data_IF_967955800655
#
_entry.id   IF_967955800655
#
_cell.length_a   1.000
_cell.length_b   1.000
_cell.length_c   1.000
_cell.angle_alpha   90.00
_cell.angle_beta   90.00
_cell.angle_gamma   90.00
#
_symmetry.space_group_name_H-M   'P 1'
#
loop_
_entity.id
_entity.type
_entity.pdbx_description
1 polymer ?
#
# COMPACT_ATOMS: atom_id res chain seq x y z
N UNK A 1 91.07 -8.52 -8.43
CA UNK A 1 89.86 -7.96 -9.01
C UNK A 1 88.98 -9.00 -9.20
N UNK A 2 88.13 -9.27 -8.44
CA UNK A 2 86.29 -9.56 -9.19
C UNK A 2 85.65 -9.19 -7.95
N UNK A 3 84.63 -8.51 -8.69
CA UNK A 3 83.51 -8.35 -8.17
C UNK A 3 82.57 -8.76 -7.51
N UNK A 4 82.14 -8.38 -5.72
CA UNK A 4 81.19 -8.75 -5.05
C UNK A 4 79.87 -8.68 -5.90
N UNK A 5 78.54 -8.99 -6.46
CA UNK A 5 77.19 -9.01 -7.03
C UNK A 5 76.37 -9.45 -6.17
N UNK A 6 75.69 -8.87 -5.15
CA UNK A 6 74.85 -8.91 -4.47
C UNK A 6 73.55 -8.65 -5.33
N UNK A 7 72.56 -10.11 -5.67
CA UNK A 7 71.42 -10.30 -6.18
C UNK A 7 70.55 -10.88 -5.19
N UNK A 8 69.88 -9.78 -4.17
CA UNK A 8 69.03 -10.80 -3.20
C UNK A 8 67.74 -10.88 -3.91
N UNK A 9 67.07 -12.30 -3.80
CA UNK A 9 66.03 -12.43 -4.34
C UNK A 9 65.07 -12.00 -3.42
N UNK A 10 64.30 -11.26 -3.53
CA UNK A 10 62.67 -10.86 -2.86
C UNK A 10 61.89 -11.78 -3.24
N UNK A 11 61.70 -12.72 -2.16
CA UNK A 11 60.47 -13.89 -2.58
C UNK A 11 59.35 -12.58 -2.46
N UNK A 12 58.32 -11.76 -3.36
CA UNK A 12 57.43 -11.21 -2.91
C UNK A 12 56.03 -12.65 -3.19
N UNK A 13 56.03 -12.19 -1.91
CA UNK A 13 54.54 -13.53 -1.68
C UNK A 13 53.46 -12.60 -1.75
N UNK A 14 53.26 -12.73 -3.13
CA UNK A 14 51.69 -12.08 -3.54
C UNK A 14 50.68 -12.86 -2.76
N UNK A 15 50.47 -12.61 -1.59
CA UNK A 15 48.53 -13.08 -1.28
C UNK A 15 47.31 -12.70 -1.95
N UNK A 16 47.41 -13.77 -3.14
CA UNK A 16 46.08 -13.08 -3.97
C UNK A 16 45.37 -13.74 -3.75
N UNK A 17 44.66 -12.64 -2.24
CA UNK A 17 43.32 -12.66 -1.91
C UNK A 17 42.24 -12.56 -3.77
N UNK A 18 41.99 -13.66 -3.79
CA UNK A 18 40.69 -13.80 -4.68
C UNK A 18 39.44 -13.82 -3.98
N UNK A 19 39.53 -12.45 -4.16
CA UNK A 19 38.01 -11.87 -3.07
C UNK A 19 36.80 -13.03 -4.48
N UNK A 20 36.04 -13.93 -4.45
CA UNK A 20 35.30 -15.17 -4.68
C UNK A 20 33.81 -13.63 -4.78
N UNK A 21 33.82 -13.12 -5.17
CA UNK A 21 32.07 -12.06 -5.46
C UNK A 21 31.58 -13.44 -5.96
N UNK A 22 30.79 -13.85 -4.86
CA UNK A 22 29.63 -14.64 -5.12
C UNK A 22 28.54 -13.60 -5.59
N UNK A 23 28.33 -13.81 -6.78
CA UNK A 23 26.98 -13.20 -7.43
C UNK A 23 25.69 -14.17 -6.80
N UNK A 24 25.38 -13.62 -6.04
CA UNK A 24 23.88 -14.01 -5.03
C UNK A 24 23.34 -13.54 -5.85
N UNK A 25 22.76 -14.28 -6.78
CA UNK A 25 21.22 -13.45 -7.61
C UNK A 25 20.62 -13.13 -6.14
N UNK A 26 20.37 -12.33 -6.34
CA UNK A 26 19.11 -11.98 -5.03
C UNK A 26 17.59 -13.06 -5.18
N UNK A 27 16.68 -13.74 -4.98
CA UNK A 27 15.55 -14.28 -5.29
C UNK A 27 14.45 -13.42 -5.61
N UNK A 28 14.25 -12.99 -6.39
CA UNK A 28 13.06 -12.55 -6.45
C UNK A 28 11.57 -12.90 -6.82
N UNK A 29 11.82 -14.29 -6.54
CA UNK A 29 10.40 -14.58 -6.74
C UNK A 29 9.34 -14.45 -5.84
N UNK A 30 7.75 -14.66 -5.91
CA UNK A 30 7.32 -14.28 -4.64
C UNK A 30 5.73 -15.26 -5.08
N UNK A 31 4.86 -15.45 -4.53
CA UNK A 31 3.80 -16.37 -4.27
C UNK A 31 2.72 -15.32 -5.12
N UNK A 32 2.24 -14.06 -4.45
CA UNK A 32 0.80 -13.43 -4.90
C UNK A 32 1.48 -12.74 -4.83
N UNK A 33 0.31 -11.35 -5.21
CA UNK A 33 0.14 -9.85 -5.68
C UNK A 33 -0.70 -9.15 -4.76
N UNK A 34 -0.45 -8.64 -3.95
CA UNK A 34 -1.13 -7.65 -3.24
C UNK A 34 -1.67 -6.13 -3.70
N UNK A 35 -2.86 -6.06 -3.82
CA UNK A 35 -3.24 -5.04 -4.34
C UNK A 35 -4.03 -4.38 -3.24
N UNK A 36 -2.91 -3.10 -2.56
CA UNK A 36 -3.61 -2.46 -1.39
C UNK A 36 -4.18 -0.95 -1.54
N UNK A 37 -5.46 -0.83 -1.28
CA UNK A 37 -6.42 0.28 -1.36
C UNK A 37 -6.03 1.50 0.27
N UNK A 38 -5.69 2.35 0.66
CA UNK A 38 -5.32 3.13 1.63
C UNK A 38 -6.39 4.15 1.96
N UNK A 39 -7.23 4.48 3.34
CA UNK A 39 -7.81 5.11 3.45
C UNK A 39 -7.05 7.22 4.06
N UNK A 40 -7.24 7.67 2.90
CA UNK A 40 -6.42 8.73 3.15
C UNK A 40 -6.70 9.62 4.40
N UNK A 41 -8.19 9.56 4.98
CA UNK A 41 -8.37 10.73 5.96
C UNK A 41 -7.65 9.77 7.51
N UNK A 42 -7.31 8.72 7.56
CA UNK A 42 -6.63 7.61 8.66
C UNK A 42 -5.04 8.28 7.98
N UNK A 43 -4.70 8.03 7.20
CA UNK A 43 -3.31 8.11 6.48
C UNK A 43 -2.62 9.61 6.50
N UNK A 44 -4.03 10.58 6.94
CA UNK A 44 -3.47 11.73 6.99
C UNK A 44 -3.57 12.10 8.35
N UNK A 45 -3.94 11.60 8.97
CA UNK A 45 -4.19 11.75 10.52
C UNK A 45 -2.84 11.35 11.27
N UNK A 46 -2.21 9.91 10.87
CA UNK A 46 -1.12 9.36 11.15
C UNK A 46 0.25 10.31 11.14
N UNK A 47 0.04 10.51 9.32
CA UNK A 47 0.96 11.65 8.92
C UNK A 47 0.76 13.74 9.83
N UNK A 48 0.19 14.07 9.83
CA UNK A 48 0.04 15.22 10.77
C UNK A 48 0.15 14.75 12.40
N UNK A 49 0.06 13.60 12.89
CA UNK A 49 0.56 12.99 14.36
C UNK A 49 2.10 13.40 14.50
N UNK A 50 2.58 12.71 13.58
CA UNK A 50 4.17 12.78 13.33
C UNK A 50 4.64 14.46 13.19
N UNK A 51 4.45 15.36 12.82
CA UNK A 51 4.54 16.46 12.50
C UNK A 51 3.38 17.47 12.41
N UNK A 52 2.69 18.00 13.33
CA UNK A 52 1.06 18.56 12.77
C UNK A 52 1.85 19.98 11.48
N UNK A 53 2.71 20.26 11.61
CA UNK A 53 2.81 21.39 10.16
C UNK A 53 2.55 20.35 9.22
N UNK A 54 2.68 19.44 8.61
CA UNK A 54 2.62 18.30 7.70
C UNK A 54 1.19 18.83 7.27
N UNK A 55 1.17 18.86 5.88
CA UNK A 55 -0.19 18.84 4.90
C UNK A 55 -0.83 17.68 4.62
N UNK A 56 -1.82 17.47 3.99
CA UNK A 56 -2.14 16.13 2.98
C UNK A 56 -3.05 16.97 1.74
N UNK A 57 -2.71 16.10 1.10
CA UNK A 57 -3.46 15.96 -0.04
C UNK A 57 -4.58 15.01 0.09
N UNK A 58 -5.80 15.50 -0.59
CA UNK A 58 -6.70 14.43 -0.42
C UNK A 58 -7.57 13.90 -1.99
N UNK A 59 -7.92 13.40 -2.55
CA UNK A 59 -8.34 12.95 -3.31
C UNK A 59 -9.77 13.49 -3.95
N UNK A 60 -10.14 14.24 -5.14
CA UNK A 60 -11.16 14.58 -5.21
C UNK A 60 -12.32 14.54 -4.79
N UNK A 61 -12.59 12.96 -4.31
CA UNK A 61 -13.71 13.05 -3.25
C UNK A 61 -12.84 12.09 -1.86
N UNK A 62 -13.22 12.96 -1.24
CA UNK A 62 -12.51 12.86 0.07
C UNK A 62 -13.41 12.21 0.77
N UNK A 63 -13.89 11.10 0.54
CA UNK A 63 -14.98 10.20 0.97
C UNK A 63 -14.54 8.35 0.26
N UNK A 64 -13.58 8.59 -0.36
CA UNK A 64 -12.89 7.04 -1.31
C UNK A 64 -11.80 6.88 -0.97
N UNK A 65 -11.46 5.67 -0.39
CA UNK A 65 -10.54 5.00 -1.04
C UNK A 65 -8.89 5.15 -2.23
N UNK A 66 -8.08 5.30 -1.86
CA UNK A 66 -7.19 5.87 -2.64
C UNK A 66 -6.27 4.60 -2.88
N UNK A 67 -5.69 3.90 -4.18
CA UNK A 67 -4.35 2.52 -3.99
C UNK A 67 -3.47 2.91 -3.38
N UNK A 68 -2.66 2.31 -2.40
CA UNK A 68 -1.46 2.25 -2.07
C UNK A 68 -0.31 1.76 -3.01
N UNK A 69 -0.92 0.77 -3.45
CA UNK A 69 0.25 0.02 -4.00
C UNK A 69 -0.16 -1.62 -4.54
N UNK A 70 0.55 -1.94 -5.34
CA UNK A 70 0.05 -3.48 -5.90
C UNK A 70 1.69 -4.55 -5.35
N UNK A 71 1.94 -5.20 -4.52
CA UNK A 71 2.90 -5.51 -3.93
C UNK A 71 3.22 -7.20 -4.03
N UNK A 72 4.02 -7.06 -5.16
CA UNK A 72 4.55 -8.53 -5.05
C UNK A 72 5.30 -9.35 -3.78
N UNK A 73 4.30 -10.48 -2.72
CA UNK A 73 4.70 -10.85 -1.94
C UNK A 73 5.15 -12.48 -2.18
N UNK A 74 6.21 -12.48 -1.17
CA UNK A 74 6.54 -14.33 -0.89
C UNK A 74 5.74 -14.31 0.75
N UNK A 75 4.95 -15.05 0.08
CA UNK A 75 4.39 -15.87 2.02
C UNK A 75 5.29 -15.90 2.88
N UNK A 76 4.68 -15.67 4.12
CA UNK A 76 6.03 -15.42 5.13
C UNK A 76 6.94 -14.27 5.37
N UNK A 77 7.11 -13.52 4.21
CA UNK A 77 8.00 -12.06 3.97
C UNK A 77 7.47 -10.89 3.96
N UNK A 78 8.39 -10.04 4.35
CA UNK A 78 7.46 -8.27 3.83
C UNK A 78 7.88 -8.53 1.88
N UNK A 79 8.86 -8.56 1.50
CA UNK A 79 9.21 -8.66 0.09
C UNK A 79 8.91 -9.68 -0.86
N UNK A 80 9.56 -9.93 -2.15
CA UNK A 80 10.54 -9.17 -2.55
C UNK A 80 10.30 -7.43 -2.85
N UNK A 81 11.72 -6.74 -3.09
CA UNK A 81 11.39 -5.54 -2.62
C UNK A 81 12.70 -4.86 -3.69
N UNK A 82 12.60 -3.96 -4.40
CA UNK A 82 13.38 -3.16 -5.18
C UNK A 82 14.48 -4.11 -5.95
N UNK A 83 13.70 -5.00 -6.68
CA UNK A 83 14.19 -6.04 -7.69
C UNK A 83 14.85 -5.76 -8.95
N UNK A 84 14.89 -4.75 -9.04
CA UNK A 84 15.43 -4.33 -10.37
C UNK A 84 16.34 -2.49 -10.07
N UNK A 85 17.25 -2.34 -9.32
CA UNK A 85 17.72 -0.79 -8.82
C UNK A 85 18.37 0.16 -10.11
N UNK A 86 18.31 -0.98 -11.15
CA UNK A 86 18.96 0.56 -12.61
C UNK A 86 17.42 0.59 -13.41
N UNK A 87 16.43 0.17 -13.19
CA UNK A 87 15.03 0.67 -13.87
C UNK A 87 14.24 1.30 -13.33
N UNK A 88 15.30 3.10 -13.02
CA UNK A 88 14.10 3.77 -11.99
C UNK A 88 13.17 4.44 -12.86
N UNK A 89 12.42 4.90 -11.93
CA UNK A 89 10.91 5.50 -12.09
C UNK A 89 11.18 6.76 -13.41
N UNK A 90 10.50 6.52 -14.74
CA UNK A 90 10.32 8.14 -15.84
C UNK A 90 9.22 8.38 -15.45
N UNK A 91 8.49 9.49 -15.62
CA UNK A 91 7.48 9.89 -15.46
C UNK A 91 6.77 9.98 -16.87
N UNK A 92 7.84 10.54 -18.07
CA UNK A 92 7.37 10.39 -19.09
C UNK A 92 6.56 9.34 -19.69
N UNK A 93 7.28 7.64 -19.25
CA UNK A 93 6.46 6.48 -19.26
C UNK A 93 5.17 6.29 -18.30
N UNK A 94 4.39 7.26 -17.76
CA UNK A 94 3.24 7.23 -17.40
C UNK A 94 2.41 8.59 -17.31
N UNK A 95 2.72 9.64 -18.64
CA UNK A 95 2.47 10.23 -19.05
C UNK A 95 0.79 10.15 -19.36
N UNK A 96 0.43 9.29 -20.34
CA UNK A 96 -0.60 8.76 -20.87
C UNK A 96 -2.22 9.06 -19.78
N UNK A 97 -1.71 7.96 -18.85
CA UNK A 97 -2.43 7.94 -17.29
C UNK A 97 -2.65 8.69 -15.99
N UNK A 98 -1.15 10.01 -16.47
CA UNK A 98 -1.07 10.61 -15.10
C UNK A 98 -2.42 11.08 -14.60
N UNK A 99 -3.04 11.98 -15.15
CA UNK A 99 -4.52 12.62 -15.08
C UNK A 99 -5.05 11.32 -14.10
N UNK A 100 -5.23 10.06 -14.58
CA UNK A 100 -5.95 9.06 -14.04
C UNK A 100 -5.14 8.80 -12.06
N UNK A 101 -3.92 8.27 -12.65
CA UNK A 101 -3.00 8.45 -11.14
C UNK A 101 -3.42 9.56 -10.09
N UNK A 102 -3.35 10.67 -10.31
CA UNK A 102 -3.73 12.07 -9.51
C UNK A 102 -5.13 11.79 -8.82
N UNK A 103 -6.14 11.05 -9.13
CA UNK A 103 -7.49 11.04 -9.15
C UNK A 103 -7.46 9.34 -8.14
N UNK A 104 -6.75 8.40 -8.50
CA UNK A 104 -6.75 7.24 -7.92
C UNK A 104 -6.11 6.81 -7.11
N UNK A 105 -4.88 7.04 -7.05
CA UNK A 105 -3.45 6.75 -6.54
C UNK A 105 -2.59 7.80 -6.05
N UNK A 106 -3.22 8.64 -5.50
CA UNK A 106 -3.09 10.07 -4.58
C UNK A 106 -1.88 9.48 -3.13
N UNK A 107 -0.54 10.48 -4.03
CA UNK A 107 0.09 10.60 -2.67
C UNK A 107 -0.59 11.72 -1.29
N UNK A 108 -1.37 11.03 -0.61
CA UNK A 108 -1.34 11.44 0.81
C UNK A 108 -0.63 12.22 1.29
N UNK A 109 0.67 12.46 1.18
CA UNK A 109 1.54 12.91 1.93
C UNK A 109 2.08 14.57 1.12
N UNK A 110 0.90 15.47 1.76
CA UNK A 110 1.01 16.56 0.84
C UNK A 110 2.32 17.46 1.15
N UNK A 111 2.47 18.36 0.23
CA UNK A 111 3.55 19.61 0.18
C UNK A 111 4.88 18.50 -0.11
N UNK A 112 4.94 17.17 -0.78
CA UNK A 112 6.22 16.55 -1.33
C UNK A 112 5.10 16.29 -3.33
N UNK A 113 6.73 15.37 -4.02
CA UNK A 113 6.21 15.71 -5.33
C UNK A 113 4.77 14.55 -5.91
N UNK A 114 4.06 14.48 -6.14
CA UNK A 114 2.83 14.05 -6.99
C UNK A 114 3.74 13.05 -7.50
N UNK A 115 4.70 13.01 -7.67
CA UNK A 115 5.70 11.62 -8.42
C UNK A 115 6.56 10.80 -7.46
N UNK A 116 6.26 11.06 -5.89
CA UNK A 116 7.08 10.98 -4.60
C UNK A 116 6.79 9.10 -4.56
N UNK A 117 5.00 9.04 -4.29
CA UNK A 117 4.44 7.90 -4.40
C UNK A 117 4.83 6.70 -5.63
N UNK A 118 4.51 7.41 -6.59
CA UNK A 118 4.34 6.66 -7.97
C UNK A 118 5.95 6.13 -8.00
N UNK A 119 7.07 6.82 -7.80
CA UNK A 119 8.54 6.26 -7.59
C UNK A 119 8.82 5.12 -6.98
N UNK A 120 8.10 5.48 -5.85
CA UNK A 120 8.47 4.52 -4.25
C UNK A 120 7.81 2.94 -5.06
N UNK A 121 6.62 2.99 -5.51
CA UNK A 121 5.71 1.90 -5.89
C UNK A 121 6.37 1.56 -6.50
N UNK A 122 6.83 2.01 -7.95
CA UNK A 122 7.82 1.62 -8.92
C UNK A 122 9.19 0.83 -8.54
N UNK A 123 9.96 1.62 -7.80
CA UNK A 123 10.87 1.01 -7.51
C UNK A 123 11.21 0.17 -6.93
N UNK A 124 10.41 -0.22 -5.61
CA UNK A 124 10.28 -0.89 -5.05
C UNK A 124 9.17 -2.29 -5.21
N UNK A 125 8.11 -1.87 -5.89
CA UNK A 125 7.49 -3.15 -6.12
C UNK A 125 7.41 -3.35 -7.57
N UNK A 126 6.99 -2.63 -8.11
CA UNK A 126 7.03 -2.39 -9.68
C UNK A 126 7.83 -3.16 -10.60
N UNK A 127 9.26 -3.19 -9.81
CA UNK A 127 10.44 -3.51 -10.72
C UNK A 127 10.28 -5.32 -10.27
N UNK A 128 9.78 -5.53 -9.22
CA UNK A 128 9.45 -6.98 -8.98
C UNK A 128 8.21 -7.61 -9.80
N UNK A 129 7.30 -6.68 -9.92
CA UNK A 129 5.97 -6.82 -10.27
C UNK A 129 6.42 -7.65 -11.81
N UNK A 130 7.73 -6.64 -13.00
CA UNK A 130 7.96 -6.93 -13.53
C UNK A 130 8.33 -8.14 -14.54
N UNK A 131 8.23 -9.22 -13.61
CA UNK A 131 8.89 -10.21 -14.03
C UNK A 131 7.38 -11.23 -14.36
N UNK A 132 6.17 -10.96 -14.45
CA UNK A 132 5.19 -10.99 -14.89
C UNK A 132 4.56 -9.98 -15.93
N UNK A 133 4.43 -11.31 -17.51
CA UNK A 133 4.47 -10.38 -18.47
C UNK A 133 2.77 -8.91 -18.33
N UNK A 134 1.65 -9.13 -17.26
CA UNK A 134 1.07 -8.07 -17.65
C UNK A 134 2.05 -6.86 -16.89
N UNK A 135 2.84 -6.75 -16.01
CA UNK A 135 3.43 -6.00 -15.66
C UNK A 135 4.69 -5.07 -15.58
N UNK A 136 5.14 -5.87 -16.96
CA UNK A 136 6.18 -5.50 -17.12
C UNK A 136 7.08 -3.97 -18.28
N UNK A 137 6.05 -2.90 -17.84
CA UNK A 137 6.23 -2.06 -18.17
C UNK A 137 6.15 -0.83 -16.77
N UNK A 138 5.85 0.49 -16.57
CA UNK A 138 5.53 1.61 -15.99
C UNK A 138 4.36 1.36 -16.05
N UNK A 139 3.92 1.64 -17.59
CA UNK A 139 2.49 1.95 -18.14
C UNK A 139 1.55 0.81 -17.51
N UNK A 140 1.98 -0.19 -17.92
CA UNK A 140 1.18 -1.30 -17.24
C UNK A 140 1.10 -1.97 -15.91
N UNK A 141 1.74 -1.30 -15.02
CA UNK A 141 1.92 -1.72 -13.53
C UNK A 141 0.90 -0.70 -13.56
N UNK A 142 1.13 0.76 -13.44
CA UNK A 142 -0.31 1.65 -13.11
C UNK A 142 -1.10 1.51 -13.56
N UNK A 143 -1.48 1.27 -15.17
CA UNK A 143 -2.25 0.70 -15.70
C UNK A 143 -3.21 -0.11 -15.44
N UNK A 144 -2.90 -1.44 -14.81
CA UNK A 144 -3.49 -2.38 -13.93
C UNK A 144 -3.83 -2.12 -12.66
N UNK A 145 -3.46 -1.36 -11.51
CA UNK A 145 -3.80 -0.68 -10.35
C UNK A 145 -4.78 0.47 -10.75
N UNK A 146 -5.23 1.11 -11.38
CA UNK A 146 -6.03 1.68 -11.84
C UNK A 146 -7.51 1.15 -12.33
N UNK A 147 -7.00 -0.08 -13.08
CA UNK A 147 -8.59 -1.22 -13.66
C UNK A 147 -8.46 -1.76 -12.06
N UNK A 148 -8.13 -2.20 -11.64
CA UNK A 148 -8.37 -2.94 -10.50
C UNK A 148 -9.16 -2.13 -9.06
N UNK A 149 -8.20 -0.34 -9.19
CA UNK A 149 -9.53 0.49 -8.40
C UNK A 149 -10.88 0.55 -8.45
N UNK A 150 -10.97 0.78 -10.25
CA UNK A 150 -12.36 0.36 -10.77
C UNK A 150 -13.10 -0.58 -10.49
N UNK A 151 -12.30 -1.88 -10.33
CA UNK A 151 -12.82 -3.22 -10.63
C UNK A 151 -13.46 -3.86 -8.80
N UNK A 152 -12.43 -3.82 -8.09
CA UNK A 152 -12.55 -4.16 -6.68
C UNK A 152 -12.81 -3.06 -5.86
N UNK A 153 -13.49 -2.16 -5.85
CA UNK A 153 -14.06 -1.42 -4.99
C UNK A 153 -14.37 -1.81 -3.96
N UNK A 154 -14.80 -1.73 -3.18
CA UNK A 154 -15.36 -2.35 -1.51
C UNK A 154 -16.34 -3.29 -1.43
N UNK A 155 -17.30 -3.27 -2.31
CA UNK A 155 -18.65 -3.99 -2.69
C UNK A 155 -18.31 -5.48 -3.58
N UNK A 156 -17.13 -5.46 -3.86
CA UNK A 156 -16.70 -6.38 -5.15
C UNK A 156 -15.69 -7.56 -4.69
N UNK A 157 -15.22 -7.07 -3.19
CA UNK A 157 -14.08 -7.97 -2.44
C UNK A 157 -14.76 -9.16 -1.47
N UNK A 158 -16.07 -9.45 -1.82
CA UNK A 158 -16.79 -10.49 -1.04
C UNK A 158 -16.83 -11.49 -1.83
N UNK A 159 -15.74 -11.81 -2.67
CA UNK A 159 -15.11 -12.93 -3.24
C UNK A 159 -14.52 -13.95 -2.79
N UNK A 160 -13.50 -13.19 -1.83
CA UNK A 160 -12.18 -13.85 -1.33
C UNK A 160 -11.79 -13.05 0.07
N UNK A 161 -11.02 -13.64 1.15
CA UNK A 161 -11.09 -12.81 2.31
C UNK A 161 -9.70 -12.16 2.07
N UNK A 162 -10.22 -10.47 2.19
CA UNK A 162 -9.27 -9.73 2.30
C UNK A 162 -8.17 -9.61 3.59
N UNK A 163 -7.03 -8.87 3.61
CA UNK A 163 -6.57 -8.42 5.18
C UNK A 163 -7.06 -6.90 5.35
N UNK A 164 -7.11 -7.04 6.84
CA UNK A 164 -7.91 -5.41 7.19
C UNK A 164 -6.69 -4.47 7.95
N UNK A 165 -5.90 -3.66 7.28
CA UNK A 165 -5.18 -2.79 8.89
C UNK A 165 -6.26 -1.94 9.58
N UNK A 166 -5.73 -1.42 10.28
CA UNK A 166 -6.09 -0.16 11.22
C UNK A 166 -4.68 -0.22 12.07
N UNK A 167 -5.20 1.43 11.92
CA UNK A 167 -4.17 2.54 13.23
C UNK A 167 -4.77 2.24 14.28
N UNK A 168 -3.98 2.27 15.60
CA UNK A 168 -4.39 2.03 16.81
C UNK A 168 -4.19 3.41 17.73
N UNK A 169 -4.93 4.19 18.22
CA UNK A 169 -5.13 5.18 18.67
C UNK A 169 -5.95 5.46 20.25
N UNK A 170 -5.48 5.97 21.20
CA UNK A 170 -5.77 6.22 22.42
C UNK A 170 -7.66 5.25 22.65
N UNK A 171 -6.88 3.96 22.20
CA UNK A 171 -8.12 2.97 22.60
C UNK A 171 -9.08 2.73 21.15
N UNK A 172 -8.94 3.57 20.59
CA UNK A 172 -9.80 3.68 18.88
C UNK A 172 -9.16 2.91 17.88
N UNK A 173 -9.78 2.08 16.84
CA UNK A 173 -8.99 1.49 16.16
C UNK A 173 -9.76 2.28 14.61
N UNK A 174 -8.81 2.84 13.81
CA UNK A 174 -9.57 3.56 12.95
C UNK A 174 -9.14 2.70 11.71
N UNK A 175 -9.88 2.50 10.58
CA UNK A 175 -9.33 1.54 9.79
C UNK A 175 -8.43 2.27 9.36
N UNK A 176 -7.52 1.92 7.99
CA UNK A 176 -6.32 2.60 7.34
C UNK A 176 -5.86 1.75 5.54
N UNK A 177 -6.07 0.69 6.02
CA UNK A 177 -5.43 -0.38 4.71
C UNK A 177 -6.52 -1.39 4.28
N UNK A 178 -6.92 -2.03 2.97
CA UNK A 178 -7.59 -2.90 2.86
C UNK A 178 -6.34 -3.36 2.01
N UNK A 179 -6.16 -4.67 1.70
CA UNK A 179 -5.29 -5.83 1.13
C UNK A 179 -6.12 -6.93 0.47
N UNK A 180 -6.02 -6.58 -1.19
CA UNK A 180 -6.65 -7.72 -1.32
C UNK A 180 -5.59 -8.41 -2.59
N UNK A 181 -5.78 -10.32 -2.34
CA UNK A 181 -4.72 -10.34 -2.80
C UNK A 181 -5.39 -11.34 -4.52
N UNK A 182 -4.37 -11.39 -4.92
CA UNK A 182 -4.06 -12.27 -6.44
C UNK A 182 -2.90 -13.41 -6.98
N UNK A 183 -3.22 -14.20 -7.18
CA UNK A 183 -2.32 -14.95 -7.95
C UNK A 183 -1.82 -14.22 -8.74
N UNK A 184 -0.37 -15.32 -9.70
CA UNK A 184 0.16 -14.23 -10.41
C UNK A 184 -0.54 -14.39 -11.76
N UNK A 185 -1.76 -15.15 -12.13
CA UNK A 185 -2.21 -15.27 -13.17
C UNK A 185 -3.24 -14.11 -12.81
N UNK A 186 -3.39 -13.18 -11.94
CA UNK A 186 -4.54 -12.27 -11.41
C UNK A 186 -5.51 -12.61 -10.98
N UNK A 187 -5.80 -13.75 -10.81
CA UNK A 187 -7.13 -14.41 -10.02
C UNK A 187 -7.32 -14.03 -8.69
N UNK A 188 -8.68 -13.69 -8.27
CA UNK A 188 -9.09 -13.53 -7.02
C UNK A 188 -8.76 -14.34 -6.24
N UNK A 189 -7.93 -14.06 -4.83
CA UNK A 189 -7.00 -15.37 -3.97
C UNK A 189 -7.43 -14.86 -2.56
N UNK A 190 -7.45 -15.53 -1.45
CA UNK A 190 -7.62 -15.73 -0.13
C UNK A 190 -6.21 -14.71 0.30
N UNK A 191 -5.68 -14.00 1.30
CA UNK A 191 -4.42 -13.45 1.76
C UNK A 191 -3.74 -14.20 2.69
N UNK A 192 -3.97 -15.08 2.93
CA UNK A 192 -3.28 -16.21 3.94
C UNK A 192 -2.43 -16.84 3.68
N UNK A 193 -1.65 -16.32 4.48
CA UNK A 193 -0.02 -16.76 5.00
C UNK A 193 0.70 -15.03 4.66
N UNK A 194 0.36 -14.25 4.48
CA UNK A 194 0.98 -13.38 3.79
C UNK A 194 1.12 -12.41 5.54
N UNK A 195 2.41 -11.38 5.88
CA UNK A 195 3.26 -11.11 6.88
C UNK A 195 2.15 -9.98 7.09
N UNK A 196 1.03 -9.40 7.93
CA UNK A 196 0.53 -8.25 8.06
C UNK A 196 1.20 -7.48 9.50
N UNK A 197 1.22 -6.23 9.47
CA UNK A 197 2.29 -5.98 11.22
C UNK A 197 2.00 -6.19 12.14
N UNK A 198 0.35 -6.97 12.39
CA UNK A 198 0.35 -7.68 13.90
C UNK A 198 -0.38 -8.78 13.91
N UNK A 199 0.07 -9.86 13.88
CA UNK A 199 -0.82 -11.36 13.38
C UNK A 199 -1.32 -11.58 14.84
N UNK A 200 -2.80 -11.63 14.45
CA UNK A 200 -3.76 -12.20 15.86
C UNK A 200 -4.86 -12.85 15.12
N UNK A 201 -5.11 -13.92 14.59
CA UNK A 201 -6.79 -14.61 14.33
C UNK A 201 -6.25 -16.10 13.21
N UNK A 202 -7.06 -16.92 13.88
CA UNK A 202 -6.81 -18.02 13.43
C UNK A 202 -8.62 -18.32 12.75
N UNK A 203 -8.93 -16.90 12.43
CA UNK A 203 -10.33 -16.59 11.21
C UNK A 203 -9.74 -16.28 9.87
N UNK A 204 -10.79 -16.59 8.95
CA UNK A 204 -10.56 -16.01 7.68
C UNK A 204 -9.59 -15.01 7.33
N UNK A 205 -10.52 -14.01 8.10
CA UNK A 205 -10.09 -12.51 7.51
C UNK A 205 -8.71 -11.76 8.37
N UNK A 206 -7.62 -11.86 7.75
CA UNK A 206 -6.41 -11.31 8.85
C UNK A 206 -6.65 -10.02 8.81
N UNK A 207 -6.64 -9.63 10.38
CA UNK A 207 -6.85 -7.89 10.36
C UNK A 207 -5.69 -8.06 11.75
N UNK A 208 -5.15 -6.40 12.36
CA UNK A 208 -4.88 -5.96 13.15
C UNK A 208 -5.85 -5.30 14.00
N UNK A 209 -6.84 -5.25 13.48
CA UNK A 209 -7.87 -4.04 13.86
C UNK A 209 -8.46 -4.24 15.29
N UNK A 210 -8.88 -4.03 16.09
CA UNK A 210 -9.75 -4.21 17.28
C UNK A 210 -11.13 -4.78 17.19
N UNK A 211 -11.18 -6.49 16.58
CA UNK A 211 -13.00 -6.42 16.90
C UNK A 211 -13.51 -6.81 18.04
N UNK A 212 -12.96 -6.23 19.33
CA UNK A 212 -14.18 -5.89 20.58
C UNK A 212 -14.56 -4.86 20.52
N UNK A 213 -14.18 -3.68 19.14
CA UNK A 213 -14.42 -2.23 19.31
C UNK A 213 -14.57 -2.12 18.03
N UNK A 214 -15.72 -0.87 18.11
CA UNK A 214 -16.24 -0.29 16.72
C UNK A 214 -14.95 -0.07 15.72
N UNK A 215 -14.68 -0.26 14.65
CA UNK A 215 -13.46 -0.04 13.46
C UNK A 215 -14.25 1.01 12.83
N UNK A 216 -13.58 2.17 13.32
CA UNK A 216 -13.86 3.25 12.70
C UNK A 216 -13.57 4.07 11.22
N UNK A 217 -14.44 4.77 10.43
CA UNK A 217 -13.98 5.13 9.54
C UNK A 217 -13.40 6.69 9.44
N UNK A 218 -12.39 7.52 9.57
CA UNK A 218 -12.96 9.37 10.16
C UNK A 218 -12.92 9.76 8.36
N UNK A 219 -13.69 10.69 8.51
CA UNK A 219 -14.06 11.09 7.62
C UNK A 219 -12.50 12.59 7.40
N UNK A 220 -12.17 13.06 6.50
CA UNK A 220 -11.45 14.23 6.74
C UNK A 220 -12.31 15.71 6.04
N UNK A 221 -11.66 16.69 7.28
CA UNK A 221 -12.56 17.20 7.44
C UNK A 221 -11.11 18.84 7.10
N UNK A 222 -11.37 19.45 6.39
CA UNK A 222 -9.98 20.33 6.30
C UNK A 222 -10.57 21.33 6.93
N UNK A 223 -9.71 21.51 7.69
CA UNK A 223 -9.25 23.20 8.59
C UNK A 223 -10.48 24.34 8.06
N UNK A 224 -10.60 24.31 6.79
CA UNK A 224 -11.77 25.66 6.81
C UNK A 224 -13.02 25.28 7.20
N UNK A 225 -13.48 24.16 7.68
CA UNK A 225 -14.46 24.42 8.05
C UNK A 225 -14.58 24.17 9.78
N UNK A 226 -13.23 24.70 10.58
CA UNK A 226 -12.90 25.07 11.85
C UNK A 226 -13.37 26.46 12.32
N UNK A 227 -13.69 27.38 11.23
CA UNK A 227 -14.64 28.42 11.98
C UNK A 227 -15.95 28.34 12.13
N UNK A 228 -15.84 28.70 13.12
CA UNK A 228 -17.08 29.21 14.20
C UNK A 228 -18.39 28.83 13.57
N UNK A 229 -18.58 29.53 12.04
CA UNK A 229 -19.59 29.89 11.94
C UNK A 229 -20.38 28.71 11.20
N UNK A 230 -19.47 28.03 10.53
CA UNK A 230 -19.79 26.62 9.63
C UNK A 230 -19.87 25.35 10.54
N UNK A 231 -19.68 25.10 11.69
CA UNK A 231 -19.78 24.19 13.05
C UNK A 231 -21.15 23.13 13.05
N UNK A 232 -22.15 23.85 12.78
CA UNK A 232 -23.45 23.39 12.65
C UNK A 232 -23.76 22.49 11.43
N UNK A 233 -23.48 23.17 10.22
CA UNK A 233 -23.32 22.13 9.46
C UNK A 233 -22.26 20.86 9.33
N UNK A 234 -21.19 21.22 10.08
CA UNK A 234 -20.39 20.05 9.68
C UNK A 234 -20.77 18.80 11.18
N UNK A 235 -21.20 19.47 12.09
CA UNK A 235 -21.58 18.44 12.85
C UNK A 235 -22.39 17.22 12.56
N UNK A 236 -23.73 17.73 11.54
CA UNK A 236 -24.23 16.63 11.37
C UNK A 236 -23.73 15.77 10.27
N UNK A 237 -21.89 16.36 9.86
CA UNK A 237 -21.64 15.20 8.80
C UNK A 237 -20.52 14.44 9.81
N UNK A 238 -19.79 14.66 10.49
CA UNK A 238 -19.14 14.31 12.24
C UNK A 238 -19.20 12.88 12.76
N UNK A 239 -20.80 12.37 11.79
CA UNK A 239 -20.72 10.98 12.77
C UNK A 239 -19.47 9.99 12.44
N UNK A 240 -18.63 9.48 13.32
CA UNK A 240 -17.87 8.16 12.99
C UNK A 240 -18.98 7.41 12.58
N UNK A 241 -18.37 7.02 10.89
CA UNK A 241 -19.22 6.07 10.91
C UNK A 241 -18.93 4.26 11.16
N UNK A 242 -19.62 4.10 11.85
CA UNK A 242 -19.17 2.27 12.76
C UNK A 242 -19.40 1.68 11.10
N UNK A 243 -17.74 0.50 11.01
CA UNK A 243 -17.83 -0.13 10.26
C UNK A 243 -18.78 -1.54 10.52
N UNK A 244 -18.86 -1.47 12.01
CA UNK A 244 -19.28 -2.79 12.52
C UNK A 244 -20.47 -2.28 13.93
N UNK A 245 -21.58 -2.48 14.07
CA UNK A 245 -22.38 -2.20 15.25
C UNK A 245 -21.51 -3.89 16.14
N UNK A 246 -21.89 -4.05 17.17
CA UNK A 246 -21.61 -4.82 18.08
C UNK A 246 -22.15 -6.40 17.54
N UNK A 247 -22.31 -7.35 16.99
CA UNK A 247 -22.45 -8.46 17.43
C UNK A 247 -22.85 -9.59 16.12
N UNK A 248 -21.98 -11.17 16.14
CA UNK A 248 -22.26 -12.45 16.03
C UNK A 248 -22.39 -12.94 15.02
N UNK A 249 -21.83 -12.18 13.29
CA UNK A 249 -21.77 -13.15 12.46
C UNK A 249 -20.70 -12.27 11.33
N UNK A 250 -19.84 -12.18 10.86
CA UNK A 250 -18.73 -11.76 9.52
C UNK A 250 -19.35 -11.51 8.70
N UNK A 251 -20.03 -12.89 7.98
CA UNK A 251 -20.89 -12.74 6.70
C UNK A 251 -21.78 -11.70 6.39
N UNK A 252 -22.49 -11.23 7.68
CA UNK A 252 -23.72 -10.15 7.53
C UNK A 252 -23.13 -8.70 7.58
N UNK A 253 -21.58 -8.43 8.16
CA UNK A 253 -21.46 -7.30 8.63
C UNK A 253 -20.98 -6.65 6.59
N UNK A 254 -20.80 -7.58 5.76
CA UNK A 254 -20.28 -6.87 4.54
C UNK A 254 -22.24 -5.91 3.72
N UNK A 255 -22.72 -7.12 4.14
CA UNK A 255 -24.04 -6.49 3.61
C UNK A 255 -24.52 -5.28 4.28
N UNK A 256 -24.36 -4.98 5.28
CA UNK A 256 -24.60 -3.70 5.96
C UNK A 256 -24.18 -2.54 5.40
N UNK A 257 -22.60 -2.92 4.77
CA UNK A 257 -22.31 -1.88 4.12
C UNK A 257 -23.00 -1.20 2.89
N UNK A 258 -23.41 -2.38 1.94
CA UNK A 258 -24.49 -1.88 1.01
C UNK A 258 -25.53 -0.84 1.42
N UNK A 259 -26.03 -0.99 2.67
CA UNK A 259 -27.68 0.25 2.51
C UNK A 259 -26.99 1.31 3.28
N UNK A 260 -25.56 1.80 3.76
CA UNK A 260 -25.19 3.08 4.29
C UNK A 260 -24.23 3.54 2.55
N UNK A 261 -24.15 3.21 2.14
CA UNK A 261 -22.91 3.62 1.09
C UNK A 261 -24.12 3.78 -0.60
N UNK A 262 -25.15 3.20 -0.72
CA UNK A 262 -25.91 3.43 -1.83
C UNK A 262 -26.93 4.69 -1.00
N UNK A 263 -26.59 5.46 -1.53
CA UNK A 263 -27.56 6.39 -1.51
C UNK A 263 -28.41 6.82 -2.28
N UNK A 264 -29.23 5.70 -3.15
CA UNK A 264 -30.12 5.85 -3.91
C UNK A 264 -31.35 6.08 -3.26
N UNK A 265 -31.86 6.72 -3.18
CA UNK A 265 -33.49 7.00 -3.23
C UNK A 265 -33.99 5.61 -4.14
N UNK A 266 -34.55 4.69 -3.30
CA UNK A 266 -36.04 4.14 -4.21
C UNK A 266 -37.13 4.58 -3.20
N UNK A 267 -37.93 5.78 -3.57
CA UNK A 267 -39.05 6.03 -3.05
C UNK A 267 -40.37 4.76 -3.72
N UNK A 268 -41.14 4.94 -3.16
CA UNK A 268 -42.28 4.29 -3.35
C UNK A 268 -42.61 2.75 -3.10
#
# INVERSE_FOLDING_TARGET
MWKLSLTGIIFIVSCSYYAYATNVKLNHDFDLLIFTQEWPATVCKEWKKHDPSHKCAMPTNTDSWTIHGIWPTKLGTIGPAFCNRTWMFDPEKIKPIEQQLTQVWVNVFGGTSVYALWSHEWTKHGTCAAQLKPFNSELNYFSIGINWMKQYSMTNILKSDPAIECKKEDGQSDISEIRICFTKDLELTNCDGIVARQQIGDDSILTNCDRSKNILYPQYINNHCLKKDKMAACYYASSHRNMFEPLQNFTQQFISLEIKIAGYNMGW
#
